data_IF_493176870150
#
_entry.id   IF_493176870150
#
_cell.length_a   1.000
_cell.length_b   1.000
_cell.length_c   1.000
_cell.angle_alpha   90.00
_cell.angle_beta   90.00
_cell.angle_gamma   90.00
#
_symmetry.space_group_name_H-M   'P 1'
#
loop_
_entity.id
_entity.type
_entity.pdbx_description
1 polymer ?
#
# COMPACT_ATOMS: atom_id res chain seq x y z
N UNK A 1 5.06 33.48 42.58
CA UNK A 1 5.28 34.04 41.04
C UNK A 1 5.87 32.39 41.00
N UNK A 2 4.68 31.74 40.18
CA UNK A 2 4.92 30.65 39.62
C UNK A 2 5.67 30.22 38.66
N UNK A 3 6.56 30.29 37.80
CA UNK A 3 6.99 30.48 36.22
C UNK A 3 6.49 28.56 36.09
N UNK A 4 5.26 28.75 35.16
CA UNK A 4 4.99 27.63 34.36
C UNK A 4 5.95 27.15 33.34
N UNK A 5 7.21 26.22 33.89
CA UNK A 5 7.53 26.26 32.92
C UNK A 5 6.70 25.11 31.72
N UNK A 6 6.59 24.79 30.54
CA UNK A 6 5.85 24.39 29.73
C UNK A 6 6.93 23.98 29.10
N UNK A 7 7.37 22.66 29.82
CA UNK A 7 8.11 21.56 29.03
C UNK A 7 7.47 20.81 27.76
N UNK A 8 7.78 21.90 26.64
CA UNK A 8 7.58 20.93 25.34
C UNK A 8 8.43 20.21 25.27
N UNK A 9 7.62 18.21 25.42
CA UNK A 9 8.87 17.59 25.30
C UNK A 9 8.89 17.48 23.68
N UNK A 10 10.44 17.33 24.10
CA UNK A 10 11.67 17.45 22.65
C UNK A 10 10.85 16.22 21.52
N UNK A 11 10.58 15.12 22.20
CA UNK A 11 10.04 13.90 21.51
C UNK A 11 8.81 14.18 20.53
N UNK A 12 8.07 14.81 20.99
CA UNK A 12 7.09 15.46 20.56
C UNK A 12 6.98 16.63 19.38
N UNK A 13 7.66 17.66 19.60
CA UNK A 13 8.46 18.56 18.67
C UNK A 13 8.97 17.77 17.48
N UNK A 14 9.66 16.99 17.79
CA UNK A 14 10.70 16.26 16.78
C UNK A 14 9.75 15.15 15.89
N UNK A 15 8.39 14.76 16.38
CA UNK A 15 7.61 13.85 15.68
C UNK A 15 7.06 14.58 15.28
N UNK A 16 6.19 15.87 15.29
CA UNK A 16 5.63 16.69 14.69
C UNK A 16 6.67 17.09 13.07
N UNK A 17 7.46 17.73 13.42
CA UNK A 17 8.50 18.23 12.68
C UNK A 17 8.70 16.89 11.38
N UNK A 18 9.09 16.00 12.04
CA UNK A 18 9.17 14.68 10.82
C UNK A 18 7.88 14.56 10.21
N UNK A 19 6.39 14.84 10.54
CA UNK A 19 5.15 14.39 9.77
C UNK A 19 5.20 15.33 8.87
N UNK A 20 5.60 16.76 9.43
CA UNK A 20 5.44 18.09 8.10
C UNK A 20 6.77 17.94 7.22
N UNK A 21 7.19 17.38 7.72
CA UNK A 21 8.29 17.04 6.62
C UNK A 21 8.57 16.02 5.37
N UNK A 22 7.70 14.94 5.73
CA UNK A 22 6.98 13.91 5.73
C UNK A 22 5.88 14.66 4.42
N UNK A 23 5.19 15.14 4.92
CA UNK A 23 3.39 15.65 4.07
C UNK A 23 4.00 16.60 2.95
N UNK A 24 5.05 17.39 3.14
CA UNK A 24 5.77 18.56 2.43
C UNK A 24 6.64 17.47 1.21
N UNK A 25 6.97 16.53 1.42
CA UNK A 25 8.21 15.83 0.44
C UNK A 25 7.68 14.65 -0.22
N UNK A 26 6.55 13.98 -0.03
CA UNK A 26 6.02 12.44 -0.35
C UNK A 26 6.04 12.59 -1.76
N UNK A 27 5.30 13.67 -2.02
CA UNK A 27 4.98 13.98 -3.96
C UNK A 27 5.93 13.78 -4.52
N UNK A 28 7.27 14.68 -3.90
CA UNK A 28 8.80 14.38 -4.85
C UNK A 28 9.33 13.84 -5.09
N UNK A 29 9.26 13.13 -3.93
CA UNK A 29 10.38 12.07 -3.15
C UNK A 29 9.53 10.44 -4.61
N UNK A 30 8.34 10.51 -4.50
CA UNK A 30 7.33 9.89 -6.18
C UNK A 30 8.01 10.19 -7.20
N UNK A 31 8.38 11.55 -7.38
CA UNK A 31 8.55 11.95 -9.11
C UNK A 31 10.62 11.60 -9.13
N UNK A 32 10.74 11.60 -7.93
CA UNK A 32 12.15 11.64 -8.28
C UNK A 32 12.91 9.82 -7.53
N UNK A 33 11.69 8.83 -7.59
CA UNK A 33 12.42 8.06 -7.40
C UNK A 33 12.90 7.24 -5.90
N UNK A 34 12.81 8.19 -4.64
CA UNK A 34 13.00 8.05 -3.47
C UNK A 34 11.77 7.28 -2.58
N UNK A 35 10.60 7.02 -3.24
CA UNK A 35 10.09 6.12 -3.21
C UNK A 35 9.76 4.73 -4.09
N UNK A 36 10.37 3.60 -4.07
CA UNK A 36 10.32 2.49 -4.84
C UNK A 36 9.56 1.13 -4.26
N UNK A 37 9.65 -0.03 -4.85
CA UNK A 37 8.84 -1.40 -4.25
C UNK A 37 10.15 -2.28 -3.96
N UNK A 38 9.71 -2.77 -3.07
CA UNK A 38 10.45 -4.45 -2.72
C UNK A 38 9.92 -4.94 -2.84
N UNK A 39 9.75 -6.35 -3.13
CA UNK A 39 8.84 -7.64 -2.87
C UNK A 39 9.24 -8.60 -1.91
N UNK A 40 8.31 -9.17 -0.92
CA UNK A 40 8.76 -10.12 -0.01
C UNK A 40 8.16 -11.33 -0.62
N UNK A 41 8.87 -12.11 -0.62
CA UNK A 41 8.78 -14.03 -1.37
C UNK A 41 7.33 -14.35 -0.29
N UNK A 42 6.20 -14.80 -0.85
CA UNK A 42 5.24 -15.38 0.03
C UNK A 42 5.60 -17.52 -0.29
N UNK A 43 6.01 -17.86 0.62
CA UNK A 43 6.52 -19.58 0.32
C UNK A 43 5.76 -20.16 1.22
N UNK A 44 5.11 -21.44 0.69
CA UNK A 44 4.72 -22.76 1.04
C UNK A 44 5.89 -23.33 2.14
N UNK A 45 5.21 -23.40 3.36
CA UNK A 45 6.41 -23.91 4.46
C UNK A 45 7.16 -25.44 4.62
N UNK A 46 6.03 -26.02 3.69
CA UNK A 46 6.47 -27.30 3.44
C UNK A 46 6.79 -27.88 2.40
N UNK A 47 7.26 -27.07 1.00
CA UNK A 47 7.75 -27.57 0.08
C UNK A 47 8.91 -26.50 -0.20
N UNK A 48 9.03 -25.56 0.57
CA UNK A 48 9.42 -24.06 0.52
C UNK A 48 9.56 -23.42 -0.99
N UNK A 49 8.01 -24.01 -1.99
CA UNK A 49 7.58 -23.28 -3.19
C UNK A 49 7.42 -21.91 -2.65
N UNK A 50 8.11 -20.81 -3.69
CA UNK A 50 7.91 -19.13 -3.87
C UNK A 50 6.17 -19.74 -4.86
N UNK A 51 4.95 -18.97 -3.61
CA UNK A 51 3.76 -18.97 -4.15
C UNK A 51 3.14 -17.46 -4.53
N UNK A 52 4.36 -16.55 -4.38
CA UNK A 52 3.76 -14.95 -4.85
C UNK A 52 4.96 -14.46 -3.97
N UNK A 53 5.06 -12.86 -4.14
CA UNK A 53 5.05 -12.00 -3.35
C UNK A 53 4.42 -10.83 -3.17
N UNK A 54 4.33 -10.05 -2.13
CA UNK A 54 3.74 -8.82 -1.69
C UNK A 54 4.70 -7.60 -2.01
N UNK A 55 3.91 -6.75 -2.58
CA UNK A 55 4.75 -5.42 -3.45
C UNK A 55 4.91 -4.34 -2.38
N UNK A 56 6.20 -4.03 -1.57
CA UNK A 56 5.71 -3.19 -0.37
C UNK A 56 6.85 -1.94 -0.94
N UNK A 57 6.06 -0.93 -0.66
CA UNK A 57 6.07 0.39 -0.61
C UNK A 57 8.07 1.04 0.37
N UNK A 58 9.02 1.58 0.02
CA UNK A 58 10.02 1.69 0.29
C UNK A 58 10.15 3.16 0.19
N UNK A 59 10.64 4.32 1.16
CA UNK A 59 11.03 5.56 1.09
C UNK A 59 12.56 5.75 1.64
N UNK A 60 13.22 5.73 0.94
CA UNK A 60 14.89 6.64 1.23
C UNK A 60 15.26 7.41 0.71
N UNK A 61 15.12 8.79 1.55
CA UNK A 61 15.44 9.90 1.62
C UNK A 61 17.25 10.22 1.38
N UNK A 62 17.43 11.14 0.19
CA UNK A 62 18.60 11.64 0.53
C UNK A 62 19.32 12.35 1.66
N UNK A 63 17.79 13.26 2.80
CA UNK A 63 18.14 14.30 3.20
C UNK A 63 17.93 13.22 5.10
N UNK A 64 17.20 12.54 4.86
CA UNK A 64 16.47 11.73 6.88
C UNK A 64 16.99 10.48 6.46
N UNK A 65 17.25 9.90 5.23
CA UNK A 65 17.85 8.17 5.25
C UNK A 65 15.90 7.64 5.33
N UNK A 66 15.94 5.89 5.72
CA UNK A 66 15.07 5.26 5.59
C UNK A 66 13.46 6.27 6.43
N UNK A 67 12.53 6.44 5.62
CA UNK A 67 11.20 6.93 6.64
C UNK A 67 10.43 5.58 6.28
N UNK A 68 9.54 5.38 7.19
CA UNK A 68 9.01 4.67 8.18
C UNK A 68 7.52 4.52 7.17
N UNK A 69 7.12 3.19 6.61
CA UNK A 69 5.88 3.15 5.49
C UNK A 69 4.86 2.88 6.21
N UNK A 70 4.77 2.86 7.53
CA UNK A 70 3.46 2.84 8.56
C UNK A 70 3.48 4.70 8.68
N UNK A 71 4.31 5.94 8.76
CA UNK A 71 4.57 6.90 9.00
C UNK A 71 3.67 7.43 7.43
N UNK A 72 4.77 7.57 6.89
CA UNK A 72 4.20 7.96 5.41
C UNK A 72 2.93 7.79 4.99
N UNK A 73 2.86 6.14 4.91
CA UNK A 73 1.56 5.58 4.20
C UNK A 73 -0.12 6.44 5.25
N UNK A 74 0.06 6.68 6.92
CA UNK A 74 -0.89 7.52 7.25
C UNK A 74 -0.83 9.17 7.14
N UNK A 75 0.13 9.82 6.85
CA UNK A 75 0.13 11.06 6.62
C UNK A 75 0.04 11.05 5.12
N UNK A 76 0.29 10.33 4.28
CA UNK A 76 -0.83 10.31 2.57
C UNK A 76 -2.07 10.12 3.40
N UNK A 77 -2.48 9.57 3.82
CA UNK A 77 -3.77 9.10 3.85
C UNK A 77 -4.42 10.65 4.45
N UNK A 78 -4.02 11.11 5.98
CA UNK A 78 -4.35 12.04 6.46
C UNK A 78 -4.49 13.28 5.66
N UNK A 79 -3.63 13.26 4.28
CA UNK A 79 -3.18 14.49 3.81
C UNK A 79 -4.07 14.28 2.24
N UNK A 80 -4.70 13.24 1.83
CA UNK A 80 -5.75 12.66 1.15
C UNK A 80 -4.68 12.47 -0.33
N UNK A 81 -3.35 12.36 -0.23
CA UNK A 81 -2.48 11.82 -1.03
C UNK A 81 -2.54 10.34 -1.22
N UNK A 82 -2.82 9.49 -0.46
CA UNK A 82 -3.13 8.11 -0.48
C UNK A 82 -3.12 7.47 -1.88
N UNK A 83 -4.57 8.48 -2.25
CA UNK A 83 -5.26 7.83 -3.78
C UNK A 83 -4.24 7.88 -4.58
N UNK A 84 -3.38 9.00 -4.84
CA UNK A 84 -2.54 8.80 -5.99
C UNK A 84 -0.96 8.44 -5.89
N UNK A 85 -0.67 8.21 -4.65
CA UNK A 85 0.76 7.98 -4.24
C UNK A 85 0.05 6.09 -4.65
N UNK A 86 -0.59 5.63 -3.96
CA UNK A 86 -1.20 4.29 -4.47
C UNK A 86 -1.82 3.72 -5.38
N UNK A 87 -2.12 4.23 -6.79
CA UNK A 87 -2.56 4.62 -8.19
C UNK A 87 -0.94 4.41 -8.70
N UNK A 88 0.11 5.04 -7.96
CA UNK A 88 1.40 4.42 -8.78
C UNK A 88 2.30 3.63 -8.00
N UNK A 89 1.78 3.08 -6.85
CA UNK A 89 2.53 1.86 -6.73
C UNK A 89 1.82 0.97 -7.09
N UNK A 90 -0.03 0.89 -7.34
CA UNK A 90 -0.39 -0.38 -8.03
C UNK A 90 -0.08 -0.49 -9.91
N UNK A 91 -0.08 0.82 -10.59
CA UNK A 91 1.02 0.98 -11.75
C UNK A 91 2.24 0.40 -11.66
N UNK A 92 3.13 0.87 -10.73
CA UNK A 92 4.81 0.27 -10.60
C UNK A 92 4.77 -0.77 -11.01
N UNK A 93 3.77 -1.91 -9.65
CA UNK A 93 3.37 -3.34 -8.81
C UNK A 93 3.25 -3.88 -10.25
N UNK A 94 2.10 -3.67 -10.67
CA UNK A 94 1.64 -4.68 -11.91
C UNK A 94 2.55 -4.58 -13.29
N UNK A 95 3.64 -3.09 -13.53
CA UNK A 95 4.12 -2.94 -14.24
C UNK A 95 5.66 -3.95 -14.31
N UNK A 96 6.52 -3.96 -13.09
CA UNK A 96 7.29 -4.41 -12.45
C UNK A 96 6.96 -6.14 -12.51
N UNK A 97 5.72 -6.65 -11.78
CA UNK A 97 5.33 -8.18 -12.08
C UNK A 97 5.08 -8.64 -13.53
N UNK A 98 5.08 -7.95 -14.43
CA UNK A 98 4.60 -8.43 -16.04
C UNK A 98 6.62 -8.59 -16.62
N UNK A 99 6.90 -7.56 -15.81
CA UNK A 99 8.33 -8.25 -16.42
C UNK A 99 9.26 -9.16 -15.61
N UNK A 100 9.06 -9.66 -14.56
CA UNK A 100 9.09 -10.42 -13.81
C UNK A 100 8.82 -12.00 -14.16
N UNK A 101 7.01 -12.02 -14.83
CA UNK A 101 6.47 -12.62 -15.26
C UNK A 101 7.09 -13.35 -16.74
N UNK A 102 7.37 -12.74 -17.56
CA UNK A 102 8.15 -12.51 -18.96
C UNK A 102 9.48 -13.36 -18.40
N UNK A 103 9.91 -12.99 -17.70
CA UNK A 103 11.72 -13.22 -17.27
C UNK A 103 11.72 -14.44 -16.87
N UNK A 104 11.29 -14.41 -15.60
CA UNK A 104 11.79 -15.74 -14.90
C UNK A 104 10.51 -17.11 -14.77
N UNK A 105 9.91 -16.82 -15.90
CA UNK A 105 8.72 -18.44 -16.01
C UNK A 105 8.24 -18.72 -14.97
N UNK A 106 7.37 -17.73 -14.24
CA UNK A 106 6.61 -17.61 -12.74
C UNK A 106 5.78 -18.40 -13.33
N UNK A 107 5.41 -19.87 -12.06
CA UNK A 107 3.80 -20.74 -12.04
C UNK A 107 2.89 -19.94 -12.48
N UNK A 108 1.67 -20.40 -12.99
CA UNK A 108 0.21 -19.80 -13.72
C UNK A 108 -0.46 -19.54 -12.02
N UNK A 109 0.20 -20.22 -10.89
CA UNK A 109 -0.31 -19.79 -9.77
C UNK A 109 0.24 -19.06 -8.73
N UNK A 110 1.25 -18.42 -9.52
CA UNK A 110 1.94 -17.06 -9.12
C UNK A 110 1.31 -15.93 -8.54
N UNK A 111 1.28 -15.38 -7.29
CA UNK A 111 0.43 -14.28 -7.24
C UNK A 111 1.21 -13.10 -6.41
N UNK A 112 0.89 -12.09 -7.04
CA UNK A 112 1.39 -10.92 -6.42
C UNK A 112 0.43 -9.90 -5.51
N UNK A 113 0.65 -9.89 -4.47
CA UNK A 113 -0.04 -9.03 -3.47
C UNK A 113 0.39 -7.83 -3.29
N UNK A 114 -0.78 -7.29 -3.85
CA UNK A 114 -0.61 -5.43 -3.25
C UNK A 114 -1.55 -4.64 -2.03
N UNK A 115 -0.67 -3.77 -1.03
CA UNK A 115 -1.59 -3.43 -0.35
C UNK A 115 -2.14 -1.78 -0.47
N UNK A 116 -3.30 -1.77 -0.74
CA UNK A 116 -4.46 -0.49 -1.08
C UNK A 116 -5.36 -0.09 0.53
N UNK A 117 -5.19 0.97 0.39
CA UNK A 117 -5.46 1.45 1.44
C UNK A 117 -6.88 1.90 1.31
N UNK A 118 -8.04 1.62 2.53
CA UNK A 118 -9.48 1.45 2.54
C UNK A 118 -9.74 2.85 1.84
N UNK A 119 -9.18 3.85 1.98
CA UNK A 119 -9.75 5.26 1.31
C UNK A 119 -9.64 5.15 -0.06
N UNK A 120 -8.85 4.84 -0.47
CA UNK A 120 -8.38 4.17 -2.00
C UNK A 120 -9.95 3.49 -2.44
N UNK A 121 -10.36 2.56 -1.83
CA UNK A 121 -11.45 1.72 -2.16
C UNK A 121 -13.23 2.57 -1.85
N UNK A 122 -12.99 2.98 -0.95
CA UNK A 122 -14.02 4.02 -0.75
C UNK A 122 -14.25 5.00 -2.25
N UNK A 123 -13.00 5.39 -3.01
CA UNK A 123 -13.34 6.26 -4.11
C UNK A 123 -14.39 5.40 -5.49
N UNK A 124 -15.13 6.55 -5.72
CA UNK A 124 -15.95 5.60 -6.73
C UNK A 124 -14.70 5.30 -8.15
N UNK A 125 -15.24 4.31 -8.80
CA UNK A 125 -14.60 3.72 -9.58
C UNK A 125 -13.15 3.31 -9.55
N UNK A 126 -12.86 2.99 -8.35
CA UNK A 126 -11.19 2.45 -7.95
C UNK A 126 -11.24 1.18 -9.03
N UNK A 127 -12.29 0.10 -8.86
CA UNK A 127 -12.52 -1.04 -9.63
C UNK A 127 -11.91 -0.90 -11.21
N UNK A 128 -12.71 0.29 -11.43
CA UNK A 128 -12.37 0.34 -12.91
C UNK A 128 -10.49 1.13 -13.23
N UNK A 129 -10.55 1.78 -12.25
CA UNK A 129 -9.03 2.43 -12.80
C UNK A 129 -8.12 0.87 -12.64
N UNK A 130 -8.27 0.46 -11.02
CA UNK A 130 -7.33 -0.89 -11.05
C UNK A 130 -7.73 -2.28 -12.61
N UNK A 131 -8.70 -2.14 -12.92
CA UNK A 131 -8.91 -3.07 -13.86
C UNK A 131 -8.07 -2.53 -15.48
N UNK A 132 -8.43 -1.24 -15.42
CA UNK A 132 -7.45 -0.49 -16.33
C UNK A 132 -5.68 -0.93 -16.35
N UNK A 133 -5.06 -0.35 -15.34
CA UNK A 133 -3.85 -0.58 -15.19
C UNK A 133 -3.30 -2.29 -15.17
N UNK A 134 -4.58 -3.21 -14.54
CA UNK A 134 -4.49 -4.71 -14.61
C UNK A 134 -4.37 -4.98 -16.42
N UNK A 135 -4.99 -4.24 -17.48
CA UNK A 135 -5.36 -4.81 -18.35
C UNK A 135 -4.32 -4.26 -19.71
N UNK A 136 -4.27 -2.97 -19.52
CA UNK A 136 -2.59 -2.28 -20.00
C UNK A 136 -1.51 -3.49 -19.79
N UNK A 137 -1.54 -3.39 -18.62
CA UNK A 137 -0.10 -4.83 -18.07
C UNK A 137 -0.14 -6.27 -18.59
N UNK A 138 -1.83 -6.37 -19.01
CA UNK A 138 -1.98 -7.55 -19.38
C UNK A 138 -2.01 -8.95 -18.90
N UNK A 139 -1.82 -8.66 -17.66
CA UNK A 139 -1.96 -9.16 -16.06
C UNK A 139 -3.31 -10.06 -16.06
N UNK A 140 -3.48 -11.35 -15.64
CA UNK A 140 -4.47 -12.21 -14.98
C UNK A 140 -5.11 -11.41 -14.40
N UNK A 141 -6.41 -11.73 -14.11
CA UNK A 141 -7.23 -11.18 -12.39
C UNK A 141 -6.53 -11.99 -11.54
N UNK A 142 -6.65 -13.49 -12.06
CA UNK A 142 -6.68 -14.63 -10.85
C UNK A 142 -4.66 -14.18 -10.24
N UNK A 143 -3.99 -13.68 -11.01
CA UNK A 143 -2.74 -13.72 -10.58
C UNK A 143 -2.55 -12.31 -9.68
N UNK A 144 -3.51 -11.41 -9.48
CA UNK A 144 -3.39 -10.55 -8.32
C UNK A 144 -4.26 -10.66 -6.87
N UNK A 145 -3.61 -9.97 -5.86
CA UNK A 145 -4.43 -10.18 -4.71
C UNK A 145 -4.08 -8.57 -4.19
N UNK A 146 -5.33 -7.94 -3.66
CA UNK A 146 -6.06 -7.13 -2.84
C UNK A 146 -5.58 -7.12 -1.24
N UNK A 147 -4.47 -6.22 -0.73
CA UNK A 147 -4.20 -6.94 0.67
C UNK A 147 -4.84 -5.23 1.04
N UNK A 148 -5.99 -5.66 2.34
CA UNK A 148 -6.51 -4.41 3.19
C UNK A 148 -6.19 -4.74 4.65
N UNK A 149 -5.97 -3.95 5.28
CA UNK A 149 -5.74 -3.97 6.97
C UNK A 149 -7.11 -3.97 7.02
N UNK A 150 -6.49 -4.20 8.61
CA UNK A 150 -8.31 -4.73 9.69
C UNK A 150 -9.03 -3.29 9.33
N UNK A 151 -8.49 -2.25 10.40
CA UNK A 151 -8.51 -1.01 10.70
C UNK A 151 -9.36 -0.51 9.63
N UNK A 152 -10.13 -1.17 8.43
CA UNK A 152 -10.98 -0.26 7.88
C UNK A 152 -12.45 0.29 8.33
N UNK A 153 -12.81 -0.52 9.05
CA UNK A 153 -14.35 -0.66 9.92
C UNK A 153 -15.13 0.22 10.32
N UNK A 154 -14.06 1.38 10.64
CA UNK A 154 -14.87 3.19 10.63
C UNK A 154 -15.26 3.69 9.56
N UNK A 155 -14.40 3.68 8.61
CA UNK A 155 -14.44 4.43 7.52
C UNK A 155 -14.76 4.00 6.31
N UNK A 156 -15.76 2.98 6.41
CA UNK A 156 -16.05 2.52 4.90
C UNK A 156 -17.80 3.00 4.22
N UNK A 157 -17.82 3.09 3.03
CA UNK A 157 -18.70 3.75 2.45
C UNK A 157 -19.33 2.61 1.66
N UNK A 158 -20.52 2.87 0.90
CA UNK A 158 -21.04 2.11 -0.12
C UNK A 158 -20.14 1.68 -1.54
N UNK A 159 -19.08 2.85 -1.89
CA UNK A 159 -18.24 2.31 -3.27
C UNK A 159 -17.20 1.37 -2.50
N UNK A 160 -16.72 1.48 -1.10
CA UNK A 160 -15.80 0.32 -0.97
C UNK A 160 -16.35 -1.28 -0.89
N UNK A 161 -17.69 -1.61 -0.39
CA UNK A 161 -18.08 -2.70 -1.15
C UNK A 161 -18.62 -3.05 -2.36
N UNK A 162 -19.02 -2.33 -3.09
CA UNK A 162 -19.15 -1.86 -4.59
C UNK A 162 -17.87 -2.64 -5.29
N UNK A 163 -16.37 -1.72 -4.37
CA UNK A 163 -15.19 -1.56 -5.57
C UNK A 163 -14.80 -3.15 -5.41
N UNK A 164 -14.72 -3.64 -3.83
CA UNK A 164 -14.69 -5.30 -3.75
C UNK A 164 -15.15 -5.89 -4.57
N UNK A 165 -16.31 -5.89 -4.18
CA UNK A 165 -17.12 -6.89 -5.16
C UNK A 165 -16.89 -7.21 -6.15
N UNK A 166 -16.71 -5.94 -7.43
CA UNK A 166 -16.27 -5.57 -8.64
C UNK A 166 -15.35 -6.74 -8.67
N UNK A 167 -13.96 -6.49 -7.99
CA UNK A 167 -12.92 -6.66 -8.40
C UNK A 167 -12.76 -8.54 -8.30
N UNK A 168 -13.22 -8.66 -7.28
CA UNK A 168 -13.95 -10.51 -6.77
C UNK A 168 -14.34 -10.64 -8.16
N UNK A 169 -15.82 -10.20 -8.92
CA UNK A 169 -16.11 -10.31 -10.18
C UNK A 169 -15.40 -11.33 -11.07
N UNK A 170 -14.23 -10.10 -10.70
CA UNK A 170 -12.95 -10.50 -12.28
C UNK A 170 -12.01 -11.41 -11.57
N UNK A 171 -12.18 -12.05 -10.45
CA UNK A 171 -10.97 -12.79 -10.58
C UNK A 171 -9.76 -12.49 -9.96
N UNK A 172 -9.82 -10.72 -9.14
CA UNK A 172 -8.61 -10.75 -7.98
C UNK A 172 -8.97 -11.29 -6.54
N UNK A 173 -8.33 -11.66 -6.30
CA UNK A 173 -8.31 -12.01 -4.70
C UNK A 173 -8.30 -10.70 -3.83
N UNK A 174 -8.96 -11.27 -3.07
CA UNK A 174 -8.74 -10.01 -1.54
C UNK A 174 -8.39 -10.63 -0.38
N UNK A 175 -7.33 -10.33 0.13
CA UNK A 175 -6.85 -10.74 1.55
C UNK A 175 -7.29 -9.59 2.83
N UNK A 176 -7.20 -9.80 3.53
CA UNK A 176 -7.40 -9.25 4.85
C UNK A 176 -6.21 -9.49 6.01
N UNK A 177 -5.16 -8.67 6.07
CA UNK A 177 -3.49 -8.49 6.93
C UNK A 177 -3.30 -8.99 7.97
N UNK A 178 -4.45 -8.67 8.64
CA UNK A 178 -4.52 -8.50 10.39
C UNK A 178 -5.48 -9.18 11.09
N UNK A 179 -5.66 -10.48 10.56
CA UNK A 179 -6.74 -11.43 11.10
C UNK A 179 -5.67 -12.26 12.68
N UNK A 180 -5.47 -11.21 13.64
CA UNK A 180 -4.60 -11.56 14.86
C UNK A 180 -4.25 -10.95 16.02
N UNK A 181 -4.40 -9.55 15.72
CA UNK A 181 -4.07 -8.95 16.77
C UNK A 181 -5.17 -7.68 17.46
N UNK A 182 -5.75 -7.94 18.11
CA UNK A 182 -7.18 -7.64 18.80
C UNK A 182 -7.24 -6.46 19.06
N UNK A 183 -8.66 -5.93 18.01
CA UNK A 183 -10.02 -5.01 18.60
C UNK A 183 -10.96 -5.89 18.48
N UNK A 184 -11.01 -7.24 19.12
CA UNK A 184 -12.80 -7.71 19.27
C UNK A 184 -12.75 -7.07 20.82
N UNK A 185 -13.95 -6.06 21.05
CA UNK A 185 -14.60 -6.05 21.64
C UNK A 185 -16.01 -5.89 21.95
#
# INVERSE_FOLDING_TARGET
MFSEFIFCDDAKLNEIEENIWIARNIRHAMEIGELFLVYQPIVDINTRAILGAEALCRWVSAERGIISPLKFITIAEDIGFINELGYQIIKTAMGEFRHFSQRASLKDDFLLHINVSPWQLNEPHFHERFTTIMKENGLKANSLCVEITETVIERINEHFYLNIEQLRKQGVRISIDDFGTGLST
#
